data_IF_538557210137
#
_entry.id   IF_538557210137
#
_cell.length_a   1.000
_cell.length_b   1.000
_cell.length_c   1.000
_cell.angle_alpha   90.00
_cell.angle_beta   90.00
_cell.angle_gamma   90.00
#
_symmetry.space_group_name_H-M   'P 1'
#
loop_
_entity.id
_entity.type
_entity.pdbx_description
1 polymer ?
#
# COMPACT_ATOMS: atom_id res chain seq x y z
N UNK A 1 -17.63 12.82 -15.17
CA UNK A 1 -18.13 12.73 -13.77
C UNK A 1 -16.64 13.28 -13.20
N UNK A 2 -16.85 14.81 -12.35
CA UNK A 2 -15.66 15.18 -11.61
C UNK A 2 -15.27 13.98 -10.22
N UNK A 3 -16.12 13.30 -9.90
CA UNK A 3 -15.84 12.33 -8.77
C UNK A 3 -15.02 11.42 -9.19
N UNK A 4 -14.71 10.68 -10.74
CA UNK A 4 -13.83 9.96 -10.84
C UNK A 4 -12.23 10.47 -11.35
N UNK A 5 -12.43 11.35 -11.44
CA UNK A 5 -10.86 11.94 -11.63
C UNK A 5 -10.52 12.33 -10.43
N UNK A 6 -11.30 12.63 -9.27
CA UNK A 6 -10.33 12.91 -7.94
C UNK A 6 -10.25 11.78 -7.24
N UNK A 7 -10.32 10.52 -7.36
CA UNK A 7 -10.34 9.46 -6.88
C UNK A 7 -9.33 8.94 -7.91
N UNK A 8 -9.32 9.06 -8.96
CA UNK A 8 -7.53 8.41 -9.92
C UNK A 8 -6.88 9.45 -9.11
N UNK A 9 -6.94 10.61 -8.86
CA UNK A 9 -5.91 11.46 -8.45
C UNK A 9 -5.88 11.03 -6.80
N UNK A 10 -6.26 10.87 -5.95
CA UNK A 10 -5.96 10.09 -4.96
C UNK A 10 -5.52 9.14 -4.91
N UNK A 11 -5.68 8.05 -5.53
CA UNK A 11 -5.05 6.55 -5.38
C UNK A 11 -3.73 7.00 -6.16
N UNK A 12 -3.24 7.86 -6.96
CA UNK A 12 -2.16 7.90 -7.75
C UNK A 12 -1.13 8.39 -6.63
N UNK A 13 -1.89 9.68 -6.02
CA UNK A 13 -0.84 10.04 -4.92
C UNK A 13 -0.83 9.14 -3.47
N UNK A 14 -1.65 8.19 -3.82
CA UNK A 14 -1.25 7.92 -2.24
C UNK A 14 -0.66 6.18 -2.71
N UNK A 15 -0.39 5.97 -4.07
CA UNK A 15 0.04 4.94 -4.57
C UNK A 15 2.08 5.87 -4.40
N UNK A 16 1.86 7.19 -4.89
CA UNK A 16 3.23 7.64 -4.95
C UNK A 16 3.95 7.99 -3.27
N UNK A 17 3.09 8.15 -2.60
CA UNK A 17 3.32 8.34 -1.19
C UNK A 17 3.87 7.26 -0.58
N UNK A 18 3.64 5.43 -0.83
CA UNK A 18 3.35 4.70 -0.78
C UNK A 18 4.80 4.19 -1.08
N UNK A 19 5.28 4.44 -2.64
CA UNK A 19 6.28 4.14 -3.27
C UNK A 19 7.45 5.43 -2.89
N UNK A 20 7.44 6.48 -2.44
CA UNK A 20 7.98 7.61 -1.79
C UNK A 20 8.59 6.52 -0.46
N UNK A 21 7.81 6.33 0.72
CA UNK A 21 8.22 5.68 1.91
C UNK A 21 8.64 4.19 1.80
N UNK A 22 8.78 3.64 0.32
CA UNK A 22 9.60 2.37 0.50
C UNK A 22 10.81 2.67 -0.21
N UNK A 23 10.91 3.63 -0.91
CA UNK A 23 12.37 4.04 -1.11
C UNK A 23 12.95 4.43 -0.03
N UNK A 24 12.65 5.13 0.68
CA UNK A 24 13.44 6.08 1.51
C UNK A 24 13.62 4.65 2.79
N UNK A 25 12.93 3.97 2.99
CA UNK A 25 12.37 2.52 3.93
C UNK A 25 14.35 1.40 3.20
N UNK A 26 13.88 1.96 1.57
CA UNK A 26 15.21 0.88 1.39
C UNK A 26 16.49 1.41 1.15
N UNK A 27 16.75 2.47 1.57
CA UNK A 27 18.11 2.85 1.98
C UNK A 27 18.30 2.99 2.87
N UNK A 28 17.07 2.31 4.23
CA UNK A 28 17.59 1.53 5.77
C UNK A 28 17.56 0.39 5.57
N UNK A 29 18.06 -0.38 4.23
CA UNK A 29 18.21 -1.49 3.36
C UNK A 29 18.24 -2.77 4.35
N UNK A 30 18.46 -3.41 5.75
CA UNK A 30 19.03 -4.42 6.82
C UNK A 30 17.83 -4.86 7.73
N UNK A 31 16.68 -3.83 7.90
CA UNK A 31 15.75 -4.22 8.89
C UNK A 31 13.98 -4.29 8.26
N UNK A 32 13.99 -3.60 7.16
CA UNK A 32 12.59 -3.18 6.62
C UNK A 32 12.24 -3.92 5.75
N UNK A 33 13.09 -4.83 5.02
CA UNK A 33 12.40 -5.72 3.85
C UNK A 33 11.19 -6.62 5.06
N UNK A 34 11.52 -6.58 5.92
CA UNK A 34 11.07 -7.33 6.98
C UNK A 34 9.08 -6.83 7.40
N UNK A 35 9.41 -5.68 7.34
CA UNK A 35 8.01 -4.51 7.29
C UNK A 35 7.11 -4.57 6.43
N UNK A 36 8.15 -4.42 5.12
CA UNK A 36 6.67 -4.22 4.07
C UNK A 36 6.22 -5.83 3.99
N UNK A 37 7.26 -7.36 4.12
CA UNK A 37 6.25 -8.15 3.58
C UNK A 37 5.60 -8.32 5.00
N UNK A 38 5.42 -7.61 5.96
CA UNK A 38 4.45 -7.95 7.12
C UNK A 38 3.25 -7.28 6.87
N UNK A 39 3.90 -5.89 5.90
CA UNK A 39 2.12 -4.95 5.46
C UNK A 39 1.39 -5.65 4.20
N UNK A 40 2.30 -6.21 3.55
CA UNK A 40 2.15 -6.96 2.10
C UNK A 40 0.47 -8.48 2.81
N UNK A 41 1.28 -8.96 3.65
CA UNK A 41 1.14 -10.15 4.20
C UNK A 41 -0.31 -9.71 5.39
N UNK A 42 -0.17 -8.73 6.12
CA UNK A 42 -1.47 -8.00 6.56
C UNK A 42 -2.68 -7.80 5.51
N UNK A 43 -1.80 -7.30 4.57
CA UNK A 43 -3.04 -6.25 3.37
C UNK A 43 -3.74 -7.51 2.74
N UNK A 44 -3.10 -8.61 1.88
CA UNK A 44 -3.77 -9.91 1.86
C UNK A 44 -4.32 -10.58 2.63
N UNK A 45 -4.55 -10.57 3.88
CA UNK A 45 -4.73 -11.03 4.80
C UNK A 45 -6.63 -10.28 5.17
N UNK A 46 -6.59 -9.27 5.09
CA UNK A 46 -7.34 -8.37 5.63
C UNK A 46 -8.34 -8.75 4.05
N UNK A 47 -7.76 -8.62 2.73
CA UNK A 47 -8.60 -8.84 1.72
C UNK A 47 -9.36 -10.42 1.73
N UNK A 48 -8.65 -11.25 2.52
CA UNK A 48 -8.97 -12.97 2.20
C UNK A 48 -10.08 -12.80 3.45
N UNK A 49 -9.77 -12.66 4.44
CA UNK A 49 -11.51 -11.83 5.45
C UNK A 49 -12.21 -11.22 4.44
N UNK A 50 -12.36 -10.06 4.37
CA UNK A 50 -13.03 -9.16 3.42
C UNK A 50 -13.77 -9.95 2.33
N UNK A 51 -13.32 -10.96 1.62
CA UNK A 51 -14.02 -11.83 0.83
C UNK A 51 -14.36 -12.75 1.35
N UNK A 52 -14.32 -13.14 2.64
CA UNK A 52 -14.95 -14.50 3.23
C UNK A 52 -16.34 -14.11 3.65
N UNK A 53 -16.22 -12.74 4.32
CA UNK A 53 -17.32 -11.92 4.95
C UNK A 53 -18.42 -11.46 4.03
N UNK A 54 -18.11 -11.23 2.69
CA UNK A 54 -19.30 -10.58 1.77
C UNK A 54 -19.89 -12.03 0.98
#
# INVERSE_FOLDING_TARGET
MPVTLELILFILLAICAVGYLVKEFQKTRKRTIGIFLEFLVLFWSIWRISTIII
#
